data_IF_053973044892
#
_entry.id   IF_053973044892
#
_cell.length_a   1.000
_cell.length_b   1.000
_cell.length_c   1.000
_cell.angle_alpha   90.00
_cell.angle_beta   90.00
_cell.angle_gamma   90.00
#
_symmetry.space_group_name_H-M   'P 1'
#
loop_
_entity.id
_entity.type
_entity.pdbx_description
1 polymer ?
#
# COMPACT_ATOMS: atom_id res chain seq x y z
N UNK A 1 7.15 27.73 24.81
CA UNK A 1 5.95 26.74 24.54
C UNK A 1 5.15 26.77 23.32
N UNK A 2 5.37 25.74 22.25
CA UNK A 2 4.77 26.09 20.84
C UNK A 2 3.59 25.27 21.33
N UNK A 3 2.32 25.62 20.86
CA UNK A 3 0.69 25.32 21.28
C UNK A 3 1.02 24.28 19.84
N UNK A 4 0.81 22.77 20.11
CA UNK A 4 0.61 22.15 18.32
C UNK A 4 -1.15 22.52 18.40
N UNK A 5 -1.16 23.15 17.28
CA UNK A 5 -2.62 23.64 16.55
C UNK A 5 -2.78 22.30 15.96
N UNK A 6 -3.66 21.47 16.53
CA UNK A 6 -4.81 20.29 15.49
C UNK A 6 -5.47 20.38 14.58
N UNK A 7 -5.10 20.44 13.38
CA UNK A 7 -5.69 20.85 12.29
C UNK A 7 -7.23 20.70 11.95
N UNK A 8 -7.70 22.01 11.26
CA UNK A 8 -9.30 21.59 11.55
C UNK A 8 -9.56 20.17 10.13
N UNK A 9 -11.06 19.87 11.05
CA UNK A 9 -11.43 18.74 10.52
C UNK A 9 -11.57 18.81 9.19
N UNK A 10 -11.98 19.93 8.62
CA UNK A 10 -11.91 20.56 6.97
C UNK A 10 -10.11 20.24 6.42
N UNK A 11 -9.63 20.97 6.72
CA UNK A 11 -8.00 20.65 6.59
C UNK A 11 -7.54 18.72 6.97
N UNK A 12 -7.99 18.08 7.78
CA UNK A 12 -7.60 16.89 7.97
C UNK A 12 -8.47 16.48 7.08
N UNK A 13 -9.58 16.22 6.26
CA UNK A 13 -10.67 15.74 5.26
C UNK A 13 -9.49 15.60 4.08
N UNK A 14 -9.59 17.05 3.32
CA UNK A 14 -8.68 17.58 2.64
C UNK A 14 -7.79 16.97 2.13
N UNK A 15 -6.98 16.65 3.36
CA UNK A 15 -5.32 16.30 3.57
C UNK A 15 -5.32 14.50 3.11
N UNK A 16 -6.83 14.14 3.87
CA UNK A 16 -6.45 12.54 3.39
C UNK A 16 -6.98 12.34 1.88
N UNK A 17 -8.00 13.18 1.69
CA UNK A 17 -8.21 12.65 0.44
C UNK A 17 -7.32 12.98 -1.04
N UNK A 18 -6.39 13.79 -0.61
CA UNK A 18 -5.18 14.56 -1.46
C UNK A 18 -4.23 13.16 -1.64
N UNK A 19 -4.00 12.73 -0.20
CA UNK A 19 -3.07 11.11 -0.05
C UNK A 19 -3.58 10.22 -0.67
N UNK A 20 -5.43 9.88 -0.93
CA UNK A 20 -5.64 8.92 -1.36
C UNK A 20 -5.60 8.94 -2.82
N UNK A 21 -6.37 10.02 -3.38
CA UNK A 21 -5.85 10.23 -5.28
C UNK A 21 -4.20 9.90 -5.26
N UNK A 22 -3.22 10.54 -4.41
CA UNK A 22 -1.91 10.20 -5.32
C UNK A 22 -1.63 9.13 -5.15
N UNK A 23 -1.50 8.28 -3.98
CA UNK A 23 -1.48 6.90 -3.90
C UNK A 23 -2.56 5.98 -4.86
N UNK A 24 -3.75 6.64 -5.20
CA UNK A 24 -4.47 5.86 -6.53
C UNK A 24 -3.51 6.33 -7.97
N UNK A 25 -3.64 7.25 -8.01
CA UNK A 25 -3.07 7.97 -9.33
C UNK A 25 -1.44 7.43 -9.14
N UNK A 26 -0.49 7.14 -8.75
CA UNK A 26 1.08 6.09 -8.46
C UNK A 26 0.52 4.72 -8.43
N UNK A 27 -0.81 3.87 -8.34
CA UNK A 27 -0.26 2.79 -8.29
C UNK A 27 -1.12 2.71 -10.21
N UNK A 28 -2.04 3.43 -10.51
CA UNK A 28 -2.81 3.58 -11.82
C UNK A 28 -1.34 3.66 -13.01
N UNK A 29 -0.55 4.39 -12.66
CA UNK A 29 0.62 4.71 -13.71
C UNK A 29 1.57 3.06 -13.19
N UNK A 30 2.12 3.10 -11.73
CA UNK A 30 2.55 1.79 -11.25
C UNK A 30 2.68 0.58 -12.01
N UNK A 31 1.34 0.00 -11.76
CA UNK A 31 0.72 -1.11 -12.03
C UNK A 31 0.29 -1.24 -13.62
N UNK A 32 0.39 0.34 -14.22
CA UNK A 32 -0.02 0.15 -15.35
C UNK A 32 -1.56 -0.41 -16.17
N UNK A 33 -2.39 -0.31 -14.65
CA UNK A 33 -3.76 -0.43 -14.63
C UNK A 33 -4.73 0.98 -14.57
N UNK A 34 -5.28 1.71 -15.56
CA UNK A 34 -6.75 2.46 -14.99
C UNK A 34 -7.91 2.07 -14.32
N UNK A 35 -8.39 0.67 -14.07
CA UNK A 35 -9.09 0.53 -13.41
C UNK A 35 -8.88 0.33 -11.88
N UNK A 36 -8.07 0.77 -11.56
CA UNK A 36 -7.60 1.14 -10.41
C UNK A 36 -8.28 2.46 -9.70
N UNK A 37 -8.63 2.62 -8.80
CA UNK A 37 -10.28 3.66 -8.28
C UNK A 37 -9.83 3.76 -6.79
N UNK A 38 -10.09 5.24 -6.44
CA UNK A 38 -10.41 5.31 -5.23
C UNK A 38 -11.86 5.13 -5.10
N UNK A 39 -11.88 4.04 -4.09
CA UNK A 39 -13.63 3.94 -3.13
C UNK A 39 -14.02 4.87 -2.49
N UNK A 40 -15.74 4.81 -2.75
CA UNK A 40 -16.19 5.65 -1.68
C UNK A 40 -17.11 4.66 -0.20
N UNK A 41 -17.65 4.97 0.38
CA UNK A 41 -18.48 4.24 0.86
C UNK A 41 -19.33 3.03 0.29
N UNK A 42 -19.68 2.06 0.23
CA UNK A 42 -20.27 1.58 -0.50
C UNK A 42 -21.51 0.57 0.21
N UNK A 43 -22.36 1.30 0.52
CA UNK A 43 -23.27 1.16 1.30
C UNK A 43 -22.96 1.01 3.12
N UNK A 44 -23.26 0.19 3.77
CA UNK A 44 -22.89 0.24 5.08
C UNK A 44 -21.59 -0.33 5.62
N UNK A 45 -20.57 -1.17 4.86
CA UNK A 45 -19.82 -1.88 4.98
C UNK A 45 -18.11 -1.15 4.28
N UNK A 46 -17.11 -0.66 5.35
CA UNK A 46 -15.81 0.03 4.48
C UNK A 46 -15.30 -1.24 3.92
N UNK A 47 -14.87 -0.55 2.54
CA UNK A 47 -14.23 -2.11 1.74
C UNK A 47 -12.18 -1.16 1.57
N UNK A 48 -12.28 -0.49 2.14
CA UNK A 48 -11.20 0.59 2.10
C UNK A 48 -10.93 1.44 0.90
N UNK A 49 -9.80 2.04 0.71
CA UNK A 49 -9.62 3.58 0.03
C UNK A 49 -9.86 3.42 -1.53
N UNK A 50 -8.76 2.34 -2.14
CA UNK A 50 -8.64 1.85 -3.12
C UNK A 50 -8.15 0.58 -3.46
N UNK A 51 -9.34 0.38 -4.68
CA UNK A 51 -10.29 -0.57 -5.11
C UNK A 51 -9.59 -1.12 -6.30
N UNK A 52 -9.75 -2.10 -6.84
CA UNK A 52 -9.34 -2.67 -8.31
C UNK A 52 -7.62 -3.07 -8.47
N UNK A 53 -7.25 -3.23 -6.84
CA UNK A 53 -5.86 -3.56 -7.16
C UNK A 53 -5.77 -5.24 -6.51
N UNK A 54 -4.79 -5.93 -7.88
CA UNK A 54 -4.56 -7.92 -7.04
C UNK A 54 -3.08 -7.71 -7.15
N UNK A 55 -3.11 -9.01 -6.46
CA UNK A 55 -2.14 -9.73 -6.82
C UNK A 55 -1.82 -11.11 -6.70
N UNK A 56 -1.87 -11.68 -7.88
CA UNK A 56 -1.76 -12.83 -8.09
C UNK A 56 -3.31 -13.41 -8.49
N UNK A 57 -4.28 -12.31 -8.79
CA UNK A 57 -5.84 -12.64 -8.96
C UNK A 57 -6.63 -12.45 -7.82
N UNK A 58 -5.60 -12.17 -6.58
CA UNK A 58 -6.09 -12.00 -5.24
C UNK A 58 -6.59 -10.58 -4.97
N UNK A 59 -7.74 -10.28 -4.50
CA UNK A 59 -7.46 -9.21 -4.36
C UNK A 59 -7.06 -8.32 -3.08
N UNK A 60 -6.41 -7.04 -3.12
CA UNK A 60 -5.78 -6.34 -2.37
C UNK A 60 -6.22 -5.35 -1.78
N UNK A 61 -6.77 -5.05 -0.24
CA UNK A 61 -7.15 -4.08 0.27
C UNK A 61 -5.74 -3.05 0.40
N UNK A 62 -6.33 -1.76 0.41
CA UNK A 62 -5.32 -0.63 0.77
C UNK A 62 -6.61 0.72 1.30
N UNK A 63 -5.77 0.83 2.86
CA UNK A 63 -6.02 1.86 3.40
C UNK A 63 -5.18 2.98 3.99
N UNK A 64 -5.28 4.32 3.32
CA UNK A 64 -4.93 5.61 3.94
C UNK A 64 -4.72 6.43 4.87
N UNK A 65 -4.00 6.96 5.24
CA UNK A 65 -3.61 7.52 6.86
C UNK A 65 -2.73 8.79 6.37
N UNK A 66 -3.36 9.80 6.25
CA UNK A 66 -2.77 11.35 6.51
C UNK A 66 -2.45 11.92 8.38
N UNK A 67 -1.97 11.30 8.86
CA UNK A 67 -1.78 11.07 10.01
C UNK A 67 -0.11 11.36 10.49
N UNK A 68 0.23 12.26 11.41
CA UNK A 68 1.77 11.56 12.42
C UNK A 68 1.70 10.93 13.69
N UNK A 69 -0.04 10.94 14.07
CA UNK A 69 0.31 9.90 15.27
C UNK A 69 0.40 8.24 14.60
N UNK A 70 1.55 7.44 15.56
CA UNK A 70 2.19 6.38 15.35
C UNK A 70 1.06 5.04 15.83
N UNK A 71 -0.57 5.68 15.76
CA UNK A 71 -1.29 4.67 15.91
C UNK A 71 -1.59 3.06 15.02
N UNK A 72 -0.20 2.57 14.98
CA UNK A 72 0.03 1.48 13.90
C UNK A 72 -1.09 0.50 14.46
N UNK A 73 -1.42 -0.22 15.10
CA UNK A 73 -2.20 -1.25 15.74
C UNK A 73 -3.67 -1.07 15.30
N UNK A 74 -4.11 0.11 15.60
CA UNK A 74 -5.39 0.56 15.34
C UNK A 74 -5.90 0.91 13.82
N UNK A 75 -4.80 1.50 12.91
CA UNK A 75 -4.75 1.43 11.21
C UNK A 75 -4.38 -0.59 10.88
N UNK A 76 -3.99 -0.89 11.41
CA UNK A 76 -3.35 -2.69 10.67
C UNK A 76 -5.30 -2.79 11.20
N UNK A 77 -5.65 -3.00 12.70
CA UNK A 77 -6.87 -3.44 12.63
C UNK A 77 -8.20 -2.79 11.67
N UNK A 78 -8.47 -1.80 11.49
CA UNK A 78 -9.09 -1.11 10.70
C UNK A 78 -8.56 -1.94 8.87
N UNK A 79 -8.13 -1.80 8.48
CA UNK A 79 -7.53 -2.22 7.16
C UNK A 79 -7.60 -3.92 7.25
N UNK A 80 -7.55 -4.32 8.23
CA UNK A 80 -7.92 -6.23 8.34
C UNK A 80 -9.57 -6.29 8.54
N UNK A 81 -10.23 -5.33 9.49
CA UNK A 81 -11.67 -5.46 9.07
C UNK A 81 -12.12 -5.25 7.84
N UNK A 82 -11.66 -4.04 7.51
CA UNK A 82 -11.89 -3.79 5.82
C UNK A 82 -12.14 -4.96 4.40
N UNK A 83 -10.73 -5.59 4.79
CA UNK A 83 -9.83 -6.89 4.34
C UNK A 83 -11.02 -8.10 4.12
N UNK A 84 -11.52 -8.07 5.45
CA UNK A 84 -12.55 -9.26 6.23
C UNK A 84 -13.80 -8.69 5.44
N UNK A 85 -14.16 -7.65 5.13
CA UNK A 85 -15.35 -7.39 4.38
C UNK A 85 -15.33 -7.21 2.89
N UNK A 86 -14.46 -7.12 2.58
CA UNK A 86 -13.71 -7.08 0.88
C UNK A 86 -13.64 -8.54 0.49
N UNK A 87 -13.66 -9.59 1.44
CA UNK A 87 -13.39 -10.73 1.12
C UNK A 87 -12.11 -11.17 0.98
N UNK A 88 -10.98 -10.15 0.94
CA UNK A 88 -9.62 -10.05 1.04
C UNK A 88 -8.86 -10.33 2.11
N UNK A 89 -7.83 -11.56 2.07
CA UNK A 89 -6.82 -12.15 2.54
C UNK A 89 -5.59 -10.87 2.80
N UNK A 90 -5.48 -10.24 1.55
CA UNK A 90 -4.35 -9.27 1.56
C UNK A 90 -4.74 -7.49 1.68
N UNK A 91 -4.02 -7.38 2.61
CA UNK A 91 -4.47 -5.75 2.90
C UNK A 91 -2.84 -5.23 3.28
N UNK A 92 -3.14 -3.72 3.26
CA UNK A 92 -1.87 -2.75 3.34
C UNK A 92 -2.60 -1.44 3.91
N UNK A 93 -1.93 -0.89 4.80
CA UNK A 93 -1.80 0.71 5.24
C UNK A 93 -0.71 1.14 4.10
N UNK A 94 -1.29 2.18 3.76
CA UNK A 94 -0.25 3.20 3.25
C UNK A 94 -0.65 4.79 3.87
N UNK A 95 0.78 4.93 5.29
CA UNK A 95 0.40 6.13 5.89
C UNK A 95 1.64 6.88 5.47
N UNK A 96 1.33 8.65 5.35
CA UNK A 96 1.91 9.84 4.86
C UNK A 96 3.11 9.90 5.83
N UNK A 97 4.13 9.39 5.31
CA UNK A 97 5.69 9.57 5.75
C UNK A 97 5.58 10.91 6.20
N UNK A 98 6.07 11.65 7.43
CA UNK A 98 6.24 12.94 7.89
C UNK A 98 7.80 13.22 7.30
N UNK A 99 7.85 14.54 6.73
CA UNK A 99 8.59 15.24 6.14
C UNK A 99 9.23 14.70 4.54
N UNK A 100 8.43 13.82 4.08
CA UNK A 100 8.28 13.95 2.63
C UNK A 100 7.04 14.07 1.65
N UNK A 101 7.10 14.82 0.60
CA UNK A 101 5.88 14.99 0.20
C UNK A 101 5.23 14.40 -0.41
N UNK A 102 4.05 14.53 -1.76
CA UNK A 102 3.29 13.94 -2.07
C UNK A 102 3.00 14.30 -3.43
N UNK A 103 3.69 15.37 -4.00
CA UNK A 103 3.85 16.43 -5.00
C UNK A 103 4.22 15.65 -6.62
N UNK A 104 5.52 14.79 -6.46
CA UNK A 104 6.13 14.30 -7.41
C UNK A 104 6.18 12.80 -6.83
N UNK A 105 5.92 11.63 -8.15
CA UNK A 105 5.82 10.16 -8.30
C UNK A 105 7.15 9.77 -7.17
N UNK A 106 8.30 10.37 -7.23
CA UNK A 106 9.23 9.77 -6.26
C UNK A 106 8.90 9.69 -4.86
N UNK A 107 8.12 11.16 -4.68
CA UNK A 107 7.95 11.23 -3.07
C UNK A 107 6.68 10.69 -2.93
N UNK A 108 5.84 9.84 -3.78
CA UNK A 108 4.93 9.20 -3.47
C UNK A 108 5.29 7.59 -3.09
N UNK A 109 5.88 7.94 -3.44
CA UNK A 109 6.25 6.26 -3.84
C UNK A 109 7.59 5.96 -2.67
N UNK A 110 7.83 6.86 -1.89
CA UNK A 110 8.42 6.78 -0.69
C UNK A 110 7.35 6.89 0.54
N UNK A 111 6.15 6.98 0.54
CA UNK A 111 5.32 6.83 1.27
C UNK A 111 5.14 5.64 2.20
N UNK A 112 4.96 5.05 3.80
CA UNK A 112 5.26 4.29 4.43
C UNK A 112 3.68 3.13 4.13
N UNK A 113 4.60 1.79 4.17
CA UNK A 113 3.40 0.74 3.88
C UNK A 113 3.69 -0.01 5.10
N UNK A 114 2.92 -0.64 5.77
CA UNK A 114 3.10 -1.60 6.61
C UNK A 114 1.94 -2.44 6.43
N UNK A 115 2.12 -3.80 7.04
CA UNK A 115 0.76 -4.56 7.08
C UNK A 115 1.60 -5.81 8.50
N UNK A 116 1.08 -6.74 8.70
CA UNK A 116 1.37 -7.72 9.72
C UNK A 116 2.15 -8.79 8.35
N UNK A 117 2.75 -9.19 8.81
CA UNK A 117 3.70 -10.35 8.59
C UNK A 117 3.35 -12.04 8.06
N UNK A 118 1.67 -12.17 8.85
CA UNK A 118 1.05 -13.18 7.95
C UNK A 118 0.37 -13.03 6.90
N UNK A 119 0.32 -11.46 6.25
CA UNK A 119 0.13 -10.99 4.81
C UNK A 119 1.18 -11.59 3.67
N UNK A 120 2.27 -11.14 4.35
CA UNK A 120 3.94 -11.34 3.59
C UNK A 120 3.54 -12.92 3.50
N UNK A 121 3.50 -13.61 4.47
CA UNK A 121 3.77 -15.01 4.11
C UNK A 121 2.74 -15.34 3.38
N UNK A 122 1.48 -15.15 3.11
CA UNK A 122 0.24 -15.60 2.10
C UNK A 122 0.80 -14.87 1.10
N UNK A 123 1.53 -13.73 0.34
CA UNK A 123 1.83 -13.35 -0.46
C UNK A 123 2.78 -14.24 -0.94
N UNK A 124 3.70 -14.94 -0.18
CA UNK A 124 4.92 -15.57 -0.57
C UNK A 124 4.63 -17.05 -0.90
N UNK A 125 3.30 -17.29 -0.41
CA UNK A 125 2.74 -18.67 -1.17
C UNK A 125 1.76 -18.96 -2.38
N UNK A 126 1.58 -17.53 -2.44
CA UNK A 126 0.75 -17.33 -3.87
C UNK A 126 1.96 -17.62 -5.24
N UNK A 127 3.06 -16.86 -4.59
CA UNK A 127 4.21 -17.36 -6.11
C UNK A 127 4.66 -19.02 -5.89
N UNK A 128 4.01 -19.75 -4.82
CA UNK A 128 4.40 -20.99 -4.99
C UNK A 128 3.88 -21.84 -5.50
N UNK A 129 3.25 -21.52 -6.55
CA UNK A 129 1.89 -22.51 -6.88
C UNK A 129 1.96 -23.31 -8.37
N UNK A 130 3.08 -23.23 -9.04
CA UNK A 130 3.38 -24.28 -10.05
C UNK A 130 4.71 -24.84 -9.49
N UNK A 131 4.87 -25.98 -10.09
CA UNK A 131 6.95 -26.35 -9.55
C UNK A 131 7.73 -25.74 -9.39
N UNK A 132 8.41 -25.59 -8.47
CA UNK A 132 9.66 -25.54 -7.79
C UNK A 132 10.89 -24.60 -8.61
N UNK A 133 10.59 -23.94 -9.56
CA UNK A 133 11.35 -22.98 -10.53
C UNK A 133 12.01 -21.98 -9.65
N UNK A 134 13.29 -22.00 -10.28
CA UNK A 134 14.94 -21.32 -9.00
C UNK A 134 13.91 -19.27 -9.09
N UNK A 135 13.44 -19.38 -10.24
CA UNK A 135 12.82 -17.98 -10.48
C UNK A 135 11.89 -17.79 -9.35
N UNK A 136 10.52 -18.55 -9.17
CA UNK A 136 9.38 -18.31 -8.18
C UNK A 136 10.23 -18.13 -6.72
N UNK A 137 11.29 -18.92 -6.47
CA UNK A 137 12.08 -19.23 -5.20
C UNK A 137 12.90 -17.91 -5.01
N UNK A 138 13.50 -16.77 -5.73
CA UNK A 138 14.05 -15.84 -6.52
C UNK A 138 13.22 -14.41 -5.97
N UNK A 139 12.11 -14.59 -6.49
CA UNK A 139 10.91 -13.61 -5.92
C UNK A 139 10.39 -14.06 -4.95
N UNK A 140 10.23 -15.11 -4.13
CA UNK A 140 9.84 -15.22 -2.64
C UNK A 140 10.79 -14.53 -2.14
N UNK A 141 11.53 -15.09 -2.08
CA UNK A 141 12.79 -14.16 -1.26
C UNK A 141 13.10 -12.61 -1.18
N UNK A 142 12.99 -12.31 -2.54
CA UNK A 142 12.92 -10.89 -2.93
C UNK A 142 11.43 -9.88 -1.96
N UNK A 143 10.94 -10.42 -2.15
CA UNK A 143 9.88 -10.27 -1.28
C UNK A 143 9.72 -10.43 -0.24
N UNK A 144 10.31 -11.17 0.03
CA UNK A 144 10.26 -11.71 2.32
C UNK A 144 11.40 -9.92 2.37
N UNK A 145 12.43 -10.07 1.66
CA UNK A 145 13.06 -9.58 2.36
C UNK A 145 13.52 -7.46 2.25
N UNK A 146 12.46 -7.42 1.31
CA UNK A 146 11.40 -5.75 1.13
C UNK A 146 10.89 -5.26 2.43
N UNK A 147 10.30 -6.37 3.03
CA UNK A 147 9.76 -6.01 4.28
C UNK A 147 10.65 -6.04 5.68
N UNK A 148 10.89 -4.89 6.62
CA UNK A 148 11.15 -4.39 7.75
C UNK A 148 10.38 -4.84 8.93
N UNK A 149 11.18 -5.56 10.24
CA UNK A 149 9.96 -5.83 11.17
C UNK A 149 9.97 -4.90 11.75
N UNK A 150 8.90 -4.09 12.76
CA UNK A 150 9.32 -2.97 13.22
C UNK A 150 7.60 -3.59 14.50
N UNK A 151 8.22 -2.79 16.33
CA UNK A 151 7.38 -3.07 17.01
C UNK A 151 6.59 -2.06 17.21
N UNK A 152 4.96 -2.53 17.43
CA UNK A 152 3.94 -1.55 17.49
C UNK A 152 3.53 -1.48 19.25
N UNK A 153 3.41 -0.88 19.28
CA UNK A 153 2.82 -0.63 21.19
C UNK A 153 1.37 -0.88 21.65
N UNK A 154 0.85 -1.43 21.95
CA UNK A 154 -0.68 -2.10 21.92
C UNK A 154 -0.88 -2.91 20.60
N UNK A 155 -0.48 -3.61 19.88
CA UNK A 155 -0.73 -4.75 19.04
C UNK A 155 -1.60 -5.65 19.75
N UNK A 156 -2.20 -6.28 18.76
CA UNK A 156 -2.20 -7.62 19.41
C UNK A 156 -1.38 -8.82 19.36
N UNK A 157 -2.12 -9.44 20.94
CA UNK A 157 -0.90 -10.86 20.81
C UNK A 157 -0.80 -11.70 19.66
N UNK A 158 1.00 -11.97 19.41
CA UNK A 158 0.85 -13.00 18.23
C UNK A 158 0.86 -11.77 16.64
N UNK A 159 0.84 -10.70 16.74
CA UNK A 159 0.89 -9.75 15.41
C UNK A 159 2.18 -9.00 15.31
N UNK A 160 2.95 -9.23 14.23
CA UNK A 160 4.45 -8.99 13.64
C UNK A 160 4.31 -7.72 12.76
N UNK A 161 4.34 -6.94 12.74
CA UNK A 161 4.13 -5.88 12.08
C UNK A 161 5.57 -5.32 11.05
N UNK A 162 4.98 -5.25 9.98
CA UNK A 162 6.42 -5.30 8.69
C UNK A 162 5.99 -4.23 8.01
N UNK A 163 7.26 -3.56 7.46
CA UNK A 163 6.87 -2.03 7.06
C UNK A 163 7.93 -1.85 5.48
N UNK A 164 7.40 -1.24 4.44
CA UNK A 164 8.32 -1.53 3.34
C UNK A 164 8.06 0.29 2.73
N UNK A 165 8.15 0.71 1.54
CA UNK A 165 7.77 2.37 0.72
C UNK A 165 6.43 1.65 -0.24
N UNK A 166 5.78 2.18 -0.57
CA UNK A 166 5.30 2.39 -1.32
C UNK A 166 4.89 1.75 -3.10
N UNK A 167 6.53 2.17 -3.11
CA UNK A 167 7.34 1.97 -4.60
C UNK A 167 7.44 0.13 -4.38
N UNK A 168 8.39 -0.08 -3.36
CA UNK A 168 8.21 -1.60 -2.77
C UNK A 168 7.01 -2.29 -2.92
N UNK A 169 6.26 -1.63 -2.80
CA UNK A 169 4.67 -2.19 -2.79
C UNK A 169 4.02 -2.33 -4.10
N UNK A 170 4.26 -1.27 -4.67
CA UNK A 170 3.50 -1.56 -5.97
C UNK A 170 4.86 -2.48 -6.89
N UNK A 171 6.00 -2.25 -6.88
CA UNK A 171 7.24 -3.55 -7.76
C UNK A 171 7.05 -5.07 -7.42
N UNK A 172 6.40 -5.53 -5.68
CA UNK A 172 5.90 -6.56 -5.93
C UNK A 172 4.65 -6.90 -6.37
N UNK A 173 3.92 -5.85 -6.25
CA UNK A 173 2.11 -6.12 -7.35
C UNK A 173 2.72 -6.49 -8.89
N UNK A 174 3.83 -5.69 -8.98
CA UNK A 174 3.81 -5.81 -10.43
C UNK A 174 4.73 -7.34 -10.66
N UNK A 175 5.39 -8.04 -9.69
CA UNK A 175 6.20 -8.89 -10.66
C UNK A 175 7.06 -8.60 -10.38
N UNK A 176 7.63 -7.78 -9.69
CA UNK A 176 9.05 -6.79 -10.04
C UNK A 176 9.56 -6.08 -11.18
N UNK A 177 8.62 -6.18 -12.20
CA UNK A 177 8.81 -5.42 -13.59
C UNK A 177 9.00 -3.97 -13.07
N UNK A 178 9.48 -3.03 -13.84
CA UNK A 178 9.50 -2.13 -13.83
C UNK A 178 8.39 -1.57 -14.18
N UNK A 179 8.13 -0.42 -12.85
CA UNK A 179 6.88 0.41 -12.74
C UNK A 179 6.47 1.64 -13.98
N UNK A 180 5.26 1.50 -14.33
CA UNK A 180 5.02 2.87 -15.24
C UNK A 180 4.83 1.59 -16.26
N UNK A 181 4.17 2.28 -17.76
CA UNK A 181 4.29 1.75 -18.97
C UNK A 181 6.08 1.81 -19.00
N UNK A 182 5.86 0.69 -19.69
CA UNK A 182 7.77 0.30 -20.01
C UNK A 182 7.71 1.61 -21.59
N UNK A 183 8.79 2.27 -21.08
CA UNK A 183 9.27 3.26 -22.21
C UNK A 183 9.61 2.49 -23.60
N UNK A 184 8.22 3.08 -24.62
CA UNK A 184 8.31 2.96 -25.77
C UNK A 184 9.75 3.74 -25.91
N UNK A 185 10.90 3.19 -26.46
CA UNK A 185 11.84 3.92 -27.22
C UNK A 185 11.11 4.65 -28.74
N UNK A 186 10.53 5.85 -28.76
CA UNK A 186 10.31 6.29 -29.50
C UNK A 186 9.45 7.71 -29.56
N UNK A 187 9.17 8.54 -28.04
CA UNK A 187 8.81 9.44 -28.30
C UNK A 187 9.77 10.44 -27.37
N UNK A 188 10.48 11.33 -28.18
CA UNK A 188 11.08 12.41 -27.74
C UNK A 188 9.89 13.79 -28.12
N UNK A 189 10.03 13.79 -26.55
CA UNK A 189 9.21 14.99 -25.67
C UNK A 189 9.66 16.14 -25.79
N UNK A 190 10.18 16.58 -27.09
CA UNK A 190 10.96 17.86 -27.40
C UNK A 190 9.76 19.18 -27.29
N UNK A 191 10.40 19.58 -25.92
CA UNK A 191 9.79 21.02 -25.63
C UNK A 191 10.06 21.55 -24.55
#
# INVERSE_FOLDING_TARGET
MSRTVSRNRRSAKKAGTALETKVCDYLRWGLDDPRIQRLRLHGAKDLGDIGNVYFQGQLVTIECKNTKRKAYAEHMREAETEAGNADSELWFVIQKLPGVGIATRESVGRQLVYTDRSVINRMASMLSSFEGDAYDMALRHRLIHLWRGFTVRGGATGSHPVSTTLENLALILNDFLPLGPGMTKGEDDGE
#
